data_IF_682204013454
#
_entry.id   IF_682204013454
#
_cell.length_a   1.000
_cell.length_b   1.000
_cell.length_c   1.000
_cell.angle_alpha   90.00
_cell.angle_beta   90.00
_cell.angle_gamma   90.00
#
_symmetry.space_group_name_H-M   'P 1'
#
loop_
_entity.id
_entity.type
_entity.pdbx_description
1 polymer ?
#
# COMPACT_ATOMS: atom_id res chain seq x y z
N UNK A 1 -7.56 -3.44 49.20
CA UNK A 1 -8.56 -3.85 48.07
C UNK A 1 -8.30 -3.45 46.87
N UNK A 2 -7.45 -4.67 46.22
CA UNK A 2 -6.32 -4.52 45.25
C UNK A 2 -7.27 -5.50 43.75
N UNK A 3 -7.47 -4.86 43.08
CA UNK A 3 -8.30 -5.44 42.22
C UNK A 3 -7.80 -6.37 40.77
N UNK A 4 -7.41 -7.10 40.89
CA UNK A 4 -6.83 -8.24 39.83
C UNK A 4 -7.63 -7.64 38.45
N UNK A 5 -6.55 -7.32 37.46
CA UNK A 5 -7.10 -7.22 36.30
C UNK A 5 -6.93 -8.73 35.26
N UNK A 6 -7.65 -9.39 34.63
CA UNK A 6 -6.80 -10.51 34.26
C UNK A 6 -5.95 -10.57 33.11
N UNK A 7 -4.95 -11.67 33.43
CA UNK A 7 -3.30 -11.48 32.53
C UNK A 7 -3.68 -12.42 31.05
N UNK A 8 -4.97 -12.35 30.42
CA UNK A 8 -5.19 -12.87 29.19
C UNK A 8 -5.28 -11.78 27.99
N UNK A 9 -4.87 -10.48 28.41
CA UNK A 9 -4.54 -9.71 26.67
C UNK A 9 -2.92 -9.93 26.78
N UNK A 10 -2.37 -10.22 27.33
CA UNK A 10 -0.81 -10.29 27.49
C UNK A 10 -0.47 -11.24 26.51
N UNK A 11 -0.58 -12.82 26.72
CA UNK A 11 -0.60 -13.87 25.80
C UNK A 11 -1.28 -13.99 24.66
N UNK A 12 -2.10 -12.92 24.10
CA UNK A 12 -2.15 -12.81 22.88
C UNK A 12 -1.24 -12.35 21.49
N UNK A 13 -0.51 -11.21 22.23
CA UNK A 13 0.25 -10.24 21.55
C UNK A 13 1.38 -11.16 21.17
N UNK A 14 1.79 -12.02 21.97
CA UNK A 14 3.62 -13.11 21.97
C UNK A 14 3.23 -13.76 21.28
N UNK A 15 1.81 -14.22 20.46
CA UNK A 15 1.89 -15.57 19.69
C UNK A 15 2.31 -15.03 18.02
N UNK A 16 1.58 -13.69 17.80
CA UNK A 16 2.16 -12.94 16.72
C UNK A 16 3.31 -12.76 16.18
N UNK A 17 4.70 -13.07 17.17
CA UNK A 17 5.80 -12.35 16.74
C UNK A 17 6.35 -13.81 16.15
N UNK A 18 6.67 -13.41 14.55
CA UNK A 18 7.56 -14.39 14.18
C UNK A 18 8.82 -14.32 14.44
N UNK A 19 9.52 -15.54 15.09
CA UNK A 19 11.05 -16.33 14.99
C UNK A 19 11.48 -15.96 13.45
N UNK A 20 12.34 -15.26 13.49
CA UNK A 20 12.94 -15.11 12.35
C UNK A 20 14.18 -15.86 12.55
N UNK A 21 14.48 -17.22 12.23
CA UNK A 21 15.86 -17.95 12.42
C UNK A 21 16.84 -17.06 12.24
N UNK A 22 17.54 -17.51 13.99
CA UNK A 22 18.45 -17.31 13.86
C UNK A 22 19.27 -15.62 14.66
N UNK A 23 18.11 -14.76 14.59
CA UNK A 23 18.03 -13.33 15.27
C UNK A 23 16.88 -13.15 16.83
N UNK A 24 17.50 -13.15 18.06
CA UNK A 24 16.48 -12.75 18.88
C UNK A 24 15.85 -11.22 18.94
N UNK A 25 14.69 -11.46 18.10
CA UNK A 25 14.86 -10.17 17.67
C UNK A 25 12.79 -10.50 17.45
N UNK A 26 12.18 -9.49 18.44
CA UNK A 26 10.81 -9.56 18.21
C UNK A 26 10.61 -8.41 16.40
N UNK A 27 9.54 -8.87 15.64
CA UNK A 27 9.61 -7.96 14.40
C UNK A 27 8.10 -7.83 14.24
N UNK A 28 7.97 -6.56 13.89
CA UNK A 28 6.10 -6.46 13.13
C UNK A 28 5.97 -6.98 12.04
N UNK A 29 5.27 -7.64 12.05
CA UNK A 29 4.24 -8.10 10.97
C UNK A 29 3.51 -7.24 10.37
N UNK A 30 3.36 -7.51 8.81
CA UNK A 30 3.03 -6.23 8.16
C UNK A 30 1.26 -6.52 8.52
N UNK A 31 0.65 -7.60 8.90
CA UNK A 31 -0.53 -6.87 9.02
C UNK A 31 -0.84 -6.14 10.59
N UNK A 32 0.24 -6.07 11.36
CA UNK A 32 0.11 -5.00 12.90
C UNK A 32 0.35 -4.10 12.62
N UNK A 33 1.15 -3.28 11.47
CA UNK A 33 1.23 -2.18 10.76
C UNK A 33 0.46 -1.13 10.84
N UNK A 34 -0.69 -1.78 11.09
CA UNK A 34 -2.03 -0.52 11.22
C UNK A 34 -2.81 -1.54 11.99
N UNK A 35 -3.32 -0.68 13.73
CA UNK A 35 -3.99 -0.77 14.04
C UNK A 35 -5.45 -1.72 13.67
N UNK A 36 -5.66 -3.01 14.19
CA UNK A 36 -6.76 -3.82 13.99
C UNK A 36 -6.55 -4.45 12.59
N UNK A 37 -5.58 -3.93 11.54
CA UNK A 37 -5.71 -4.72 10.45
C UNK A 37 -5.22 -6.58 10.09
N UNK A 38 -4.66 -6.63 12.13
CA UNK A 38 -4.90 -7.95 12.09
C UNK A 38 -6.21 -9.01 12.06
N UNK A 39 -6.85 -7.90 12.29
CA UNK A 39 -8.39 -8.83 12.37
C UNK A 39 -9.11 -9.13 10.84
N UNK A 40 -8.38 -7.95 9.65
CA UNK A 40 -8.92 -8.80 8.29
C UNK A 40 -7.66 -9.68 8.01
N UNK A 41 -6.23 -9.07 8.05
CA UNK A 41 -5.41 -10.21 7.50
C UNK A 41 -4.68 -11.12 8.55
N UNK A 42 -4.98 -12.07 8.79
CA UNK A 42 -5.29 -13.40 9.65
C UNK A 42 -3.80 -13.84 9.61
N UNK A 43 -3.11 -14.16 8.36
CA UNK A 43 -2.32 -14.86 8.24
C UNK A 43 -0.94 -13.50 7.69
N UNK A 44 0.06 -13.67 8.21
CA UNK A 44 1.02 -12.33 7.86
C UNK A 44 2.17 -12.81 6.19
N UNK A 45 1.91 -11.48 5.42
CA UNK A 45 2.15 -11.71 4.06
C UNK A 45 3.38 -12.00 3.66
N UNK A 46 3.53 -12.79 3.04
CA UNK A 46 4.92 -13.63 2.71
C UNK A 46 5.49 -13.04 1.76
N UNK A 47 6.62 -12.45 1.32
CA UNK A 47 7.10 -11.67 0.36
C UNK A 47 7.39 -13.12 -0.57
N UNK A 48 7.82 -12.39 -1.92
CA UNK A 48 7.25 -11.39 -2.74
C UNK A 48 5.75 -11.21 -2.69
N UNK A 49 4.87 -10.29 -2.91
CA UNK A 49 3.54 -9.85 -3.39
C UNK A 49 3.42 -8.74 -3.94
N UNK A 50 2.89 -8.50 -5.05
CA UNK A 50 2.48 -6.99 -5.90
C UNK A 50 0.58 -7.01 -5.14
N UNK A 51 0.38 -6.27 -4.74
CA UNK A 51 -0.81 -5.75 -3.97
C UNK A 51 -1.30 -4.34 -4.61
N UNK A 52 -2.41 -4.91 -5.49
CA UNK A 52 -3.16 -3.62 -5.39
C UNK A 52 -3.93 -2.82 -4.66
N UNK A 53 -4.02 -2.00 -4.00
CA UNK A 53 -4.54 -0.49 -3.48
C UNK A 53 -5.69 0.09 -4.28
N UNK A 54 -7.24 0.12 -4.28
CA UNK A 54 -7.84 0.34 -5.12
C UNK A 54 -8.99 1.00 -4.34
N UNK A 55 -9.67 1.91 -4.98
CA UNK A 55 -10.90 2.64 -4.41
C UNK A 55 -10.74 4.37 -5.18
N UNK A 56 -12.12 4.75 -4.46
CA UNK A 56 -12.29 5.95 -5.44
C UNK A 56 -11.55 6.63 -4.63
N UNK A 57 -12.11 8.59 -5.32
CA UNK A 57 -11.21 9.67 -4.45
C UNK A 57 -11.65 9.80 -2.59
N UNK A 58 -10.77 10.19 -2.25
CA UNK A 58 -10.77 10.29 -1.07
C UNK A 58 -11.26 9.47 -0.42
N UNK A 59 -10.89 7.73 -0.73
CA UNK A 59 -10.53 6.62 0.25
C UNK A 59 -9.52 6.28 1.11
N UNK A 60 -9.30 7.49 0.54
CA UNK A 60 -7.54 7.27 1.34
C UNK A 60 -6.80 6.14 1.82
N UNK A 61 -6.18 5.93 0.00
CA UNK A 61 -5.54 5.28 -0.20
C UNK A 61 -3.69 5.23 0.25
N UNK A 62 -3.37 6.90 -0.85
CA UNK A 62 -2.13 6.79 -0.14
C UNK A 62 -1.48 7.29 1.08
N UNK A 63 -3.04 7.44 1.85
CA UNK A 63 -2.50 7.50 3.92
C UNK A 63 -2.17 5.62 4.22
N UNK A 64 -3.12 5.22 3.97
CA UNK A 64 -3.32 3.43 3.87
C UNK A 64 -1.56 3.33 3.66
N UNK A 65 -1.21 3.40 2.44
CA UNK A 65 -0.38 2.85 1.68
C UNK A 65 1.26 3.49 2.84
N UNK A 66 1.08 4.93 2.71
CA UNK A 66 2.23 5.31 3.74
C UNK A 66 2.34 5.31 5.06
N UNK A 67 1.05 4.82 5.84
CA UNK A 67 0.80 4.55 7.42
C UNK A 67 1.65 3.18 7.70
N UNK A 68 1.11 2.04 6.63
CA UNK A 68 1.79 1.14 6.66
C UNK A 68 2.93 0.63 6.67
N UNK A 69 3.45 1.36 5.88
CA UNK A 69 4.95 1.34 5.10
C UNK A 69 6.07 1.63 5.81
N UNK A 70 5.65 3.08 6.30
CA UNK A 70 6.07 3.80 7.58
C UNK A 70 6.19 3.43 9.02
N UNK A 71 5.22 2.61 9.62
CA UNK A 71 5.14 1.99 10.89
C UNK A 71 6.10 0.62 10.56
N UNK A 72 5.62 -0.33 9.27
CA UNK A 72 6.47 -1.54 9.17
C UNK A 72 7.96 -1.28 8.91
N UNK A 73 8.34 -0.15 8.15
CA UNK A 73 9.83 0.17 7.99
C UNK A 73 10.33 0.63 9.13
N UNK A 74 9.91 1.31 10.33
CA UNK A 74 10.49 1.72 11.32
C UNK A 74 10.62 0.80 12.63
N UNK A 75 9.90 -0.48 12.22
CA UNK A 75 9.88 -1.43 13.34
C UNK A 75 10.69 -2.30 12.98
N UNK A 76 11.33 -2.79 11.83
CA UNK A 76 11.67 -3.74 11.33
C UNK A 76 13.25 -3.05 11.33
N UNK A 77 13.74 -1.65 10.38
CA UNK A 77 14.99 -1.51 10.36
C UNK A 77 15.23 -1.83 8.80
N UNK A 78 14.13 -2.74 7.94
CA UNK A 78 14.08 -3.10 6.67
C UNK A 78 13.99 -1.55 5.50
N UNK A 79 14.69 -1.48 4.34
CA UNK A 79 14.56 0.15 3.45
C UNK A 79 12.97 -0.29 2.40
N UNK A 80 12.47 1.24 2.47
CA UNK A 80 11.46 1.04 1.52
C UNK A 80 11.82 2.47 0.36
N UNK A 81 11.06 2.08 -0.93
CA UNK A 81 10.80 3.14 -1.94
C UNK A 81 9.23 3.48 -1.92
N UNK A 82 8.95 4.82 -1.40
CA UNK A 82 7.50 5.22 -1.68
C UNK A 82 7.94 6.61 -3.15
N UNK A 83 7.29 6.01 -4.24
CA UNK A 83 7.45 6.74 -5.30
C UNK A 83 5.81 7.67 -5.86
N UNK A 84 6.25 8.50 -6.08
CA UNK A 84 4.57 9.43 -6.14
C UNK A 84 4.81 10.47 -7.29
N UNK A 85 3.53 9.86 -7.95
CA UNK A 85 3.27 10.31 -9.38
C UNK A 85 2.56 11.59 -9.75
N UNK A 86 1.48 12.23 -8.55
CA UNK A 86 0.37 12.83 -7.97
C UNK A 86 0.83 14.02 -7.79
N UNK A 87 1.84 14.10 -6.63
CA UNK A 87 2.36 15.44 -5.99
C UNK A 87 3.39 14.92 -5.89
N UNK A 88 3.91 16.78 -5.37
CA UNK A 88 5.30 16.31 -4.86
C UNK A 88 5.83 15.84 -3.86
N UNK A 89 7.20 15.46 -3.41
CA UNK A 89 7.55 15.16 -2.69
C UNK A 89 7.14 16.09 -0.93
N UNK A 90 7.41 17.26 -0.80
CA UNK A 90 7.23 18.14 -0.04
C UNK A 90 5.60 18.16 0.35
N UNK A 91 4.67 18.17 -0.56
CA UNK A 91 3.19 18.18 -0.34
C UNK A 91 3.10 16.99 0.17
N UNK A 92 3.41 15.77 -0.12
CA UNK A 92 2.99 14.27 0.12
C UNK A 92 3.37 14.29 1.68
N UNK A 93 4.74 15.05 1.78
CA UNK A 93 5.03 14.78 3.66
C UNK A 93 4.07 15.21 4.52
N UNK A 94 4.13 16.91 3.65
CA UNK A 94 2.99 18.07 4.52
C UNK A 94 1.60 17.35 4.75
N UNK A 95 1.17 16.68 4.33
CA UNK A 95 -0.44 15.77 3.96
C UNK A 95 0.10 14.93 4.71
N UNK A 96 0.84 13.75 5.12
CA UNK A 96 1.22 12.77 6.46
C UNK A 96 1.35 13.54 7.35
N UNK A 97 2.12 14.40 7.51
CA UNK A 97 2.70 14.93 8.94
C UNK A 97 1.01 15.66 9.69
N UNK A 98 0.30 16.75 8.58
CA UNK A 98 -0.86 17.05 9.46
C UNK A 98 -1.74 16.10 9.63
N UNK A 99 -1.73 14.39 9.46
CA UNK A 99 -2.56 12.60 9.83
C UNK A 99 -1.33 12.38 11.19
N UNK A 100 -0.33 13.05 11.31
CA UNK A 100 0.17 12.75 12.44
C UNK A 100 1.26 11.52 12.29
N UNK A 101 1.47 10.80 11.03
CA UNK A 101 2.19 9.88 10.44
C UNK A 101 3.65 10.39 10.50
N UNK A 102 4.41 9.97 11.01
CA UNK A 102 6.14 10.26 10.74
C UNK A 102 6.66 9.53 10.04
N UNK A 103 7.79 10.09 9.23
CA UNK A 103 8.38 9.58 7.99
C UNK A 103 9.38 8.58 8.90
N UNK A 104 9.58 7.34 8.63
CA UNK A 104 10.43 6.46 8.97
C UNK A 104 11.74 7.02 8.39
N UNK A 105 12.51 6.88 8.98
CA UNK A 105 14.28 7.28 8.57
C UNK A 105 14.86 6.20 7.30
N UNK A 106 13.98 5.11 6.96
CA UNK A 106 14.36 4.29 6.05
C UNK A 106 13.56 3.89 4.42
N UNK A 107 12.68 4.87 4.88
CA UNK A 107 11.93 5.56 3.67
C UNK A 107 12.41 6.50 3.03
N UNK A 108 12.72 6.28 1.59
CA UNK A 108 12.82 7.31 0.61
C UNK A 108 11.38 7.06 -0.40
N UNK A 109 11.63 9.02 -0.32
CA UNK A 109 10.56 9.13 -1.39
C UNK A 109 10.73 9.74 -2.11
N UNK A 110 10.07 9.19 -3.40
CA UNK A 110 10.64 10.63 -4.97
C UNK A 110 9.30 10.62 -5.70
N UNK A 111 9.13 11.91 -6.18
CA UNK A 111 8.48 12.31 -7.35
C UNK A 111 8.86 12.47 -8.49
N UNK A 112 8.01 13.00 -9.64
CA UNK A 112 9.03 13.07 -10.81
C UNK A 112 8.06 14.61 -11.83
N UNK A 113 7.98 15.27 -10.58
CA UNK A 113 7.92 16.69 -10.82
C UNK A 113 8.64 17.02 -12.13
N UNK A 114 10.04 17.35 -11.65
CA UNK A 114 10.87 17.88 -12.57
C UNK A 114 11.07 17.46 -13.74
N UNK A 115 10.35 15.94 -13.88
CA UNK A 115 10.67 15.16 -15.37
C UNK A 115 9.78 15.71 -15.57
N UNK A 116 8.47 16.17 -14.97
CA UNK A 116 7.27 16.36 -15.84
C UNK A 116 7.19 17.66 -16.59
N UNK A 117 8.21 18.57 -15.62
CA UNK A 117 8.29 19.70 -16.53
C UNK A 117 9.16 19.66 -17.62
N UNK A 118 10.36 18.48 -17.29
CA UNK A 118 11.25 18.62 -18.37
C UNK A 118 10.58 17.73 -19.85
N UNK A 119 9.49 17.04 -19.45
CA UNK A 119 8.77 16.35 -20.69
C UNK A 119 7.85 16.96 -21.27
N UNK A 120 7.25 18.51 -20.67
CA UNK A 120 6.29 19.20 -21.51
C UNK A 120 7.11 20.25 -22.34
N UNK A 121 8.54 20.51 -22.51
CA UNK A 121 9.02 21.30 -23.52
C UNK A 121 9.98 20.80 -24.07
N UNK A 122 10.69 19.18 -24.24
CA UNK A 122 11.02 18.44 -25.27
C UNK A 122 9.24 17.94 -26.03
N UNK A 123 10.47 17.68 -27.15
CA UNK A 123 9.24 17.02 -28.19
C UNK A 123 8.83 15.37 -27.99
N UNK A 124 7.81 14.70 -28.48
CA UNK A 124 7.49 13.72 -28.38
C UNK A 124 8.57 12.53 -28.56
N UNK A 125 9.32 12.91 -29.31
CA UNK A 125 10.45 11.54 -29.67
C UNK A 125 11.93 11.20 -28.10
N UNK A 126 11.66 12.47 -27.63
CA UNK A 126 12.29 12.70 -26.56
C UNK A 126 11.77 12.88 -25.29
N UNK A 127 10.71 12.38 -24.96
CA UNK A 127 9.74 11.85 -23.56
C UNK A 127 10.12 10.93 -22.52
N UNK A 128 10.38 11.58 -21.65
CA UNK A 128 10.83 10.12 -20.21
C UNK A 128 9.94 8.78 -20.54
N UNK A 129 10.36 7.63 -20.85
CA UNK A 129 9.83 6.45 -20.49
C UNK A 129 9.95 6.25 -18.63
N UNK A 130 8.81 6.61 -18.12
CA UNK A 130 8.65 6.82 -17.09
C UNK A 130 8.88 5.76 -16.22
N UNK A 131 8.18 4.15 -16.60
CA UNK A 131 8.12 3.21 -16.44
C UNK A 131 9.58 2.77 -16.30
N UNK A 132 10.48 2.52 -17.39
CA UNK A 132 11.96 1.92 -17.30
C UNK A 132 12.70 3.14 -16.38
N UNK A 133 12.33 4.44 -16.29
CA UNK A 133 12.50 5.26 -15.14
C UNK A 133 12.79 4.43 -13.62
N UNK A 134 11.20 4.22 -12.86
CA UNK A 134 10.84 3.52 -12.00
C UNK A 134 11.88 2.35 -11.53
N UNK A 135 12.09 1.63 -12.90
CA UNK A 135 12.79 0.35 -13.13
C UNK A 135 14.27 0.03 -12.76
N UNK A 136 15.03 1.35 -13.01
CA UNK A 136 16.52 1.76 -12.93
C UNK A 136 16.27 2.39 -11.18
N UNK A 137 15.26 3.24 -11.10
CA UNK A 137 15.41 3.03 -9.51
C UNK A 137 15.53 2.16 -8.72
N UNK A 138 14.51 1.44 -8.81
CA UNK A 138 14.50 -0.12 -7.86
C UNK A 138 15.65 -0.29 -7.95
N UNK A 139 16.27 -0.96 -9.46
CA UNK A 139 17.46 -1.88 -9.04
C UNK A 139 18.66 -0.71 -9.20
N UNK A 140 18.53 0.42 -8.86
CA UNK A 140 19.32 1.17 -8.31
C UNK A 140 19.82 0.96 -6.41
N UNK A 141 18.36 0.91 -5.92
CA UNK A 141 17.81 0.90 -4.29
C UNK A 141 18.18 -0.67 -3.82
N UNK A 142 18.14 -1.80 -4.97
CA UNK A 142 18.19 -2.94 -4.69
C UNK A 142 20.12 -3.24 -4.72
N UNK A 143 20.82 -2.20 -5.44
CA UNK A 143 22.13 -2.50 -5.20
C UNK A 143 22.60 -2.19 -3.98
N UNK A 144 22.06 -0.77 -3.47
CA UNK A 144 22.71 -0.07 -2.88
C UNK A 144 22.67 -0.52 -1.17
N UNK A 145 20.77 -1.11 -0.68
CA UNK A 145 20.47 -1.89 0.58
C UNK A 145 20.16 -3.10 0.16
N UNK A 146 20.78 -3.83 -0.95
CA UNK A 146 20.98 -5.32 -0.86
C UNK A 146 19.42 -5.69 -0.28
N UNK A 147 19.18 -7.17 0.61
CA UNK A 147 18.16 -7.43 1.26
C UNK A 147 17.47 -6.75 2.16
N UNK A 148 17.88 -5.84 2.46
CA UNK A 148 17.14 -4.68 2.82
C UNK A 148 16.02 -3.92 2.60
N UNK A 149 16.09 -3.62 1.43
CA UNK A 149 14.78 -3.09 0.29
C UNK A 149 14.13 -4.42 0.48
N UNK A 150 12.94 -3.98 1.02
CA UNK A 150 11.81 -5.21 1.37
C UNK A 150 10.13 -4.05 0.73
N UNK A 151 10.29 -3.05 0.75
CA UNK A 151 9.35 -2.41 0.40
C UNK A 151 8.93 -1.53 -0.86
N UNK A 152 8.26 -1.57 -1.70
CA UNK A 152 8.13 -0.67 -3.02
C UNK A 152 6.32 0.10 -2.92
N UNK A 153 6.60 1.43 -3.25
CA UNK A 153 5.10 1.91 -3.48
C UNK A 153 5.27 2.83 -4.49
N UNK A 154 4.06 2.60 -5.35
CA UNK A 154 3.90 3.35 -6.33
C UNK A 154 2.08 3.99 -6.41
N UNK A 155 2.44 5.30 -6.16
CA UNK A 155 1.39 5.87 -6.22
C UNK A 155 1.06 6.93 -7.65
N UNK A 156 0.75 6.37 -8.27
CA UNK A 156 -0.85 5.41 -8.54
C UNK A 156 -0.22 5.23 -10.03
N UNK A 157 -1.06 4.24 -10.42
CA UNK A 157 -0.93 3.79 -11.39
C UNK A 157 -1.03 4.14 -12.90
N UNK A 158 -2.54 4.69 -12.36
CA UNK A 158 -3.41 5.70 -13.35
C UNK A 158 -2.67 6.54 -13.54
N UNK A 159 -1.58 7.45 -12.60
CA UNK A 159 -1.06 8.33 -13.11
C UNK A 159 0.16 7.94 -14.10
N UNK A 160 0.60 7.27 -13.59
CA UNK A 160 1.94 6.68 -14.78
C UNK A 160 1.19 6.15 -16.45
N UNK A 161 -0.14 5.25 -16.10
CA UNK A 161 -0.90 5.04 -17.48
C UNK A 161 -0.90 6.65 -17.93
N UNK A 162 -1.64 7.36 -17.27
CA UNK A 162 -1.68 9.09 -18.01
C UNK A 162 -0.61 9.34 -18.92
N UNK A 163 1.10 9.19 -18.27
CA UNK A 163 2.22 9.39 -18.27
C UNK A 163 2.81 8.79 -19.47
N UNK A 164 1.88 7.60 -19.62
CA UNK A 164 2.63 6.95 -21.01
C UNK A 164 2.10 6.98 -22.45
N UNK A 165 2.39 7.36 -23.52
CA UNK A 165 1.73 7.71 -24.29
C UNK A 165 1.59 6.68 -25.34
N UNK A 166 2.03 5.41 -25.28
CA UNK A 166 1.95 4.28 -26.35
C UNK A 166 1.28 3.19 -24.60
N UNK A 167 -0.27 2.79 -24.92
CA UNK A 167 -1.08 2.08 -24.58
C UNK A 167 -1.02 0.36 -24.88
N UNK A 168 -0.65 0.88 -26.44
CA UNK A 168 0.30 -0.82 -26.96
C UNK A 168 0.88 -1.87 -26.13
N UNK A 169 -0.33 -3.51 -25.93
CA UNK A 169 1.03 -4.17 -25.11
C UNK A 169 0.80 -3.71 -23.59
N UNK A 170 -0.04 -2.30 -22.71
CA UNK A 170 0.15 -2.09 -21.46
C UNK A 170 0.33 -3.74 -20.62
N UNK A 171 -0.63 -4.37 -21.19
CA UNK A 171 -0.82 -5.54 -20.21
C UNK A 171 0.54 -6.83 -20.23
N UNK A 172 1.21 -6.34 -21.37
CA UNK A 172 2.40 -7.29 -20.89
C UNK A 172 3.51 -6.19 -20.59
N UNK A 173 3.87 -5.04 -20.66
CA UNK A 173 4.41 -3.92 -19.73
C UNK A 173 4.56 -4.34 -18.43
N UNK A 174 3.02 -4.19 -17.61
CA UNK A 174 2.68 -4.64 -16.67
C UNK A 174 3.16 -5.87 -15.77
N UNK A 175 2.59 -7.03 -16.71
CA UNK A 175 3.72 -8.22 -16.28
C UNK A 175 4.51 -8.29 -16.55
N UNK A 176 5.57 -7.84 -16.92
CA UNK A 176 6.98 -7.60 -16.98
C UNK A 176 7.57 -6.69 -15.85
N UNK A 177 6.57 -5.52 -15.65
CA UNK A 177 7.05 -4.37 -14.30
C UNK A 177 6.89 -5.93 -13.03
N UNK A 178 5.62 -5.98 -13.08
CA UNK A 178 5.19 -6.85 -11.61
C UNK A 178 5.85 -8.26 -11.22
N UNK A 179 6.58 -8.88 -12.43
CA UNK A 179 7.74 -9.58 -12.42
C UNK A 179 8.72 -9.28 -11.82
N UNK A 180 9.25 -8.26 -12.36
CA UNK A 180 10.63 -7.58 -11.83
C UNK A 180 10.31 -7.03 -10.17
N UNK A 181 9.39 -6.98 -9.76
CA UNK A 181 9.24 -6.66 -8.57
C UNK A 181 9.61 -7.70 -7.71
N UNK A 182 8.59 -8.26 -7.93
CA UNK A 182 8.69 -10.11 -7.00
C UNK A 182 10.12 -10.82 -7.71
N UNK A 183 10.89 -10.50 -8.65
CA UNK A 183 12.58 -11.24 -9.24
C UNK A 183 12.86 -10.69 -8.23
N UNK A 184 12.95 -9.10 -7.66
CA UNK A 184 13.67 -8.60 -6.58
C UNK A 184 13.26 -8.51 -5.30
N UNK A 185 12.35 -9.81 -4.99
CA UNK A 185 11.67 -10.33 -3.68
C UNK A 185 11.05 -8.66 -3.01
N UNK A 186 10.39 -7.80 -3.61
CA UNK A 186 9.91 -6.89 -3.15
C UNK A 186 8.29 -7.43 -2.87
N UNK A 187 7.75 -6.63 -1.63
CA UNK A 187 6.04 -6.86 -1.21
C UNK A 187 6.35 -5.50 -1.74
N UNK A 188 5.10 -5.00 -2.59
CA UNK A 188 4.89 -3.69 -3.55
C UNK A 188 3.36 -3.40 -3.42
N UNK A 189 2.70 -2.26 -3.19
CA UNK A 189 1.98 -1.71 -2.83
C UNK A 189 1.87 -0.95 -3.75
N UNK A 190 0.42 -1.06 -5.03
CA UNK A 190 0.41 -0.16 -6.43
C UNK A 190 -1.00 0.04 -6.23
N UNK A 191 -0.92 1.71 -5.87
CA UNK A 191 -2.22 2.71 -5.63
C UNK A 191 -2.82 2.83 -7.40
N UNK A 192 -4.39 2.45 -7.34
CA UNK A 192 -5.15 2.44 -8.94
C UNK A 192 -6.45 3.06 -8.46
N UNK A 193 -6.68 4.19 -9.06
CA UNK A 193 -8.21 4.32 -8.58
C UNK A 193 -9.46 3.50 -9.24
N UNK A 194 -9.99 3.45 -9.08
CA UNK A 194 -11.48 3.13 -8.94
C UNK A 194 -13.04 3.91 -8.97
N UNK A 195 -13.54 4.37 -9.98
CA UNK A 195 -15.12 4.59 -10.28
C UNK A 195 -15.80 4.24 -9.19
N UNK A 196 -16.35 5.13 -8.29
CA UNK A 196 -17.19 4.43 -7.47
C UNK A 196 -18.34 3.65 -7.89
N UNK A 197 -18.88 3.06 -9.47
CA UNK A 197 -19.86 2.29 -9.75
C UNK A 197 -19.37 1.08 -10.11
N UNK A 198 -17.94 0.61 -9.91
CA UNK A 198 -17.10 -0.49 -10.01
C UNK A 198 -16.83 -0.81 -11.46
N UNK A 199 -17.19 -0.20 -12.17
CA UNK A 199 -16.31 -0.10 -13.54
C UNK A 199 -14.79 1.04 -13.13
N UNK A 200 -13.90 0.02 -13.34
CA UNK A 200 -12.42 0.56 -13.42
C UNK A 200 -11.90 0.27 -15.13
N UNK A 201 -12.53 2.07 -15.45
CA UNK A 201 -12.61 2.63 -16.57
C UNK A 201 -10.80 2.21 -17.52
N UNK A 202 -10.03 2.03 -16.44
CA UNK A 202 -8.86 1.98 -16.87
C UNK A 202 -8.52 0.34 -16.63
N UNK A 203 -8.21 -0.54 -17.65
CA UNK A 203 -7.53 -1.63 -17.83
C UNK A 203 -8.03 -2.85 -17.68
N UNK A 204 -9.23 -3.19 -16.57
CA UNK A 204 -10.42 -4.09 -16.26
C UNK A 204 -9.45 -5.90 -15.99
N UNK A 205 -7.45 -6.06 -16.35
CA UNK A 205 -6.86 -6.45 -16.33
C UNK A 205 -6.11 -6.82 -15.41
N UNK A 206 -5.35 -5.79 -14.47
CA UNK A 206 -4.19 -5.97 -13.16
C UNK A 206 -4.83 -6.55 -12.46
N UNK A 207 -5.76 -7.13 -12.11
CA UNK A 207 -6.45 -7.87 -10.82
C UNK A 207 -5.88 -8.97 -10.99
N UNK A 208 -5.77 -9.52 -12.27
CA UNK A 208 -5.20 -11.06 -12.15
C UNK A 208 -3.92 -11.21 -12.48
N UNK A 209 -3.07 -10.04 -12.65
CA UNK A 209 -1.83 -10.00 -12.52
C UNK A 209 -0.95 -9.57 -10.87
N UNK A 210 -1.68 -9.16 -10.30
CA UNK A 210 -1.23 -8.96 -8.91
C UNK A 210 -1.65 -9.88 -7.92
N UNK A 211 -0.95 -10.41 -7.19
CA UNK A 211 -1.36 -11.49 -5.79
C UNK A 211 -2.51 -11.06 -4.65
N UNK A 212 -2.46 -9.72 -3.98
CA UNK A 212 -3.76 -9.14 -3.84
C UNK A 212 -4.36 -8.03 -3.83
N UNK A 213 -5.75 -8.27 -3.97
CA UNK A 213 -6.36 -6.72 -3.87
C UNK A 213 -6.80 -6.15 -2.52
N UNK A 214 -6.42 -5.46 -1.82
CA UNK A 214 -7.07 -4.12 -1.07
C UNK A 214 -8.23 -2.96 -1.50
N UNK A 215 -9.30 -3.31 -1.38
CA UNK A 215 -10.34 -2.11 -1.88
C UNK A 215 -10.38 -1.27 -0.45
N UNK A 216 -10.09 0.15 -0.88
CA UNK A 216 -10.60 1.25 0.38
C UNK A 216 -11.42 1.98 -0.40
N UNK A 217 -13.05 1.83 0.30
CA UNK A 217 -14.37 2.53 -0.52
C UNK A 217 -14.90 3.18 0.89
N UNK A 218 -15.49 3.70 0.17
CA UNK A 218 -16.95 4.59 0.85
C UNK A 218 -18.26 4.10 0.65
N UNK A 219 -18.90 3.82 1.93
CA UNK A 219 -19.90 3.14 2.24
C UNK A 219 -21.31 4.24 2.73
N UNK A 220 -22.57 4.66 2.43
CA UNK A 220 -23.69 5.22 2.63
C UNK A 220 -24.44 4.51 3.68
N UNK A 221 -23.89 4.84 4.85
CA UNK A 221 -25.06 3.95 5.78
C UNK A 221 -25.92 5.05 7.00
N UNK A 222 -27.04 4.85 7.06
CA UNK A 222 -27.58 5.70 7.77
C UNK A 222 -27.89 7.35 7.40
N UNK A 223 -27.24 8.04 6.31
CA UNK A 223 -27.44 9.66 6.35
C UNK A 223 -25.89 9.58 6.56
N UNK A 224 -24.46 9.02 7.07
CA UNK A 224 -23.06 8.80 7.06
C UNK A 224 -22.46 8.11 6.27
N UNK A 225 -21.52 9.14 6.05
CA UNK A 225 -20.38 8.35 4.61
C UNK A 225 -19.41 7.81 5.67
N UNK A 226 -19.03 6.43 5.63
CA UNK A 226 -18.25 5.24 6.27
C UNK A 226 -17.57 4.85 5.19
N UNK A 227 -16.02 5.33 5.31
CA UNK A 227 -14.38 4.81 4.77
C UNK A 227 -14.51 3.05 5.21
N UNK A 228 -14.22 2.34 4.49
CA UNK A 228 -13.93 1.06 4.74
C UNK A 228 -12.85 0.46 4.17
N UNK A 229 -12.52 -0.91 4.76
CA UNK A 229 -11.37 -1.70 4.25
C UNK A 229 -12.04 -3.04 3.98
N UNK A 230 -11.59 -3.44 2.54
CA UNK A 230 -12.10 -4.90 1.75
C UNK A 230 -10.72 -5.56 1.36
N UNK A 231 -10.44 -6.81 1.74
CA UNK A 231 -9.60 -7.59 1.19
C UNK A 231 -10.21 -8.68 -0.05
N UNK A 232 -10.14 -7.97 -1.40
CA UNK A 232 -11.24 -9.10 -2.43
C UNK A 232 -10.15 -10.04 -2.94
N UNK A 233 -8.93 -10.11 -2.45
CA UNK A 233 -7.95 -11.22 -2.92
C UNK A 233 -6.51 -10.75 -2.20
N UNK A 234 -6.28 -12.20 -1.38
CA UNK A 234 -5.25 -12.21 -1.22
C UNK A 234 -3.89 -13.32 -1.41
N UNK A 235 -3.67 -14.02 -2.18
CA UNK A 235 -3.04 -15.17 -2.36
C UNK A 235 -2.10 -15.51 -1.04
N UNK A 236 -2.40 -17.06 -0.96
CA UNK A 236 -1.76 -17.60 0.02
C UNK A 236 -1.67 -16.96 1.64
N UNK A 237 -2.94 -16.76 1.37
CA UNK A 237 -3.18 -15.93 2.85
C UNK A 237 -4.17 -16.20 3.78
N UNK A 238 -4.81 -15.95 4.51
CA UNK A 238 -5.90 -16.07 5.09
C UNK A 238 -6.41 -14.72 5.37
N UNK A 239 -7.63 -14.12 4.98
CA UNK A 239 -8.10 -12.75 5.12
C UNK A 239 -10.24 -13.14 5.14
N UNK A 240 -10.33 -11.86 6.20
CA UNK A 240 -11.66 -11.86 6.26
C UNK A 240 -12.02 -11.10 4.64
N UNK A 241 -13.29 -11.19 3.65
CA UNK A 241 -13.81 -10.72 2.79
C UNK A 241 -14.62 -9.60 3.26
N UNK A 242 -14.93 -9.46 4.23
CA UNK A 242 -15.68 -8.24 5.29
C UNK A 242 -15.42 -7.44 4.94
N UNK A 243 -16.16 -6.06 4.79
CA UNK A 243 -16.26 -4.70 4.29
C UNK A 243 -15.70 -4.04 6.62
N UNK A 244 -14.50 -4.04 6.27
CA UNK A 244 -14.26 -3.67 7.85
C UNK A 244 -14.23 -2.09 7.70
N UNK A 245 -15.16 -0.95 9.20
CA UNK A 245 -14.65 0.25 9.39
C UNK A 245 -13.67 0.41 9.39
N UNK A 246 -12.92 1.69 8.77
CA UNK A 246 -11.51 2.62 8.72
C UNK A 246 -11.67 3.88 9.65
N UNK A 247 -11.44 4.21 10.73
CA UNK A 247 -11.19 5.36 11.38
C UNK A 247 -9.70 6.00 11.03
N UNK A 248 -10.00 7.21 11.24
CA UNK A 248 -8.99 8.55 10.72
C UNK A 248 -8.53 9.38 12.26
N UNK A 249 -7.29 9.45 12.56
CA UNK A 249 -7.28 9.74 13.79
C UNK A 249 -6.02 10.35 13.55
N UNK A 250 -5.57 11.20 14.99
CA UNK A 250 -3.84 11.80 14.62
C UNK A 250 -2.81 10.51 15.65
N UNK A 251 -2.28 10.14 13.83
CA UNK A 251 -1.27 8.95 14.15
C UNK A 251 -1.87 8.36 13.31
N UNK A 252 -2.75 8.35 12.31
CA UNK A 252 -2.57 7.49 10.55
C UNK A 252 -4.37 6.73 10.50
N UNK A 253 -4.49 5.41 10.83
CA UNK A 253 -5.79 4.57 10.24
C UNK A 253 -5.61 3.86 11.30
N UNK A 254 -6.72 3.64 11.55
CA UNK A 254 -6.97 2.12 12.60
C UNK A 254 -8.33 1.27 11.58
N UNK A 255 -8.19 0.32 11.87
CA UNK A 255 -8.86 -1.06 11.12
C UNK A 255 -9.98 -1.58 12.36
N UNK A 256 -11.18 -1.05 11.74
CA UNK A 256 -12.31 -1.44 13.07
C UNK A 256 -12.69 -2.70 12.91
N UNK A 257 -14.07 -2.95 13.75
CA UNK A 257 -14.92 -3.86 13.40
C UNK A 257 -15.46 -4.33 11.78
N UNK A 258 -16.15 -5.20 11.55
CA UNK A 258 -17.06 -5.12 10.23
C UNK A 258 -18.35 -4.71 10.46
N UNK A 259 -18.53 -4.12 9.41
CA UNK A 259 -19.93 -3.05 8.59
C UNK A 259 -20.82 -4.19 8.57
N UNK A 260 -21.44 -4.26 9.56
CA UNK A 260 -23.11 -5.06 9.11
C UNK A 260 -24.18 -4.47 8.38
N UNK A 261 -24.38 -4.55 7.18
CA UNK A 261 -25.14 -4.44 6.14
C UNK A 261 -26.68 -4.95 7.06
N UNK A 262 -27.39 -3.84 7.87
CA UNK A 262 -28.46 -4.11 8.29
C UNK A 262 -29.40 -4.12 7.12
N UNK A 263 -29.91 -5.53 6.73
CA UNK A 263 -30.82 -5.90 5.74
C UNK A 263 -32.14 -5.34 5.95
N UNK A 264 -32.34 -4.43 5.20
CA UNK A 264 -33.73 -4.04 4.58
C UNK A 264 -34.88 -4.79 4.89
N UNK A 265 -35.25 -4.63 6.06
CA UNK A 265 -37.29 -5.33 6.40
C UNK A 265 -37.57 -4.66 5.50
#
# INVERSE_FOLDING_TARGET
MISHRPDNQRKTIKSDLMRLDGVNGWFMAFRTAIDGLDKVIRTDISPPKVILVTGPPGSMKTSFCYTLMSRYLKDTGEFGLYTTLEETVQSHLRNMESLGVELSMNMQISDFTDLREIDAVVGPEDQTDYLAFIERMILHYRKVHGHKFRLFTLDSLGALYSLMENTHNMRKRMFYFFKMLRDNELTSLVVMERSPDGESQLLGNEGFLVDGIVLLGLDRSRGKLIRYLQVEKMRSTEHSMEKHAIEIHKGGLTVLGPIFETGGM
#
